data_IF_110244976532
#
_entry.id   IF_110244976532
#
_cell.length_a   1.000
_cell.length_b   1.000
_cell.length_c   1.000
_cell.angle_alpha   90.00
_cell.angle_beta   90.00
_cell.angle_gamma   90.00
#
_symmetry.space_group_name_H-M   'P 1'
#
loop_
_entity.id
_entity.type
_entity.pdbx_description
1 polymer ?
#
# COMPACT_ATOMS: atom_id res chain seq x y z
N UNK A 1 -22.65 -8.58 2.60
CA UNK A 1 -22.01 -8.38 3.73
C UNK A 1 -20.81 -7.05 3.51
N UNK A 2 -21.80 -6.84 4.69
CA UNK A 2 -20.48 -5.65 4.75
C UNK A 2 -19.30 -5.66 5.26
N UNK A 3 -18.19 -4.96 5.46
CA UNK A 3 -17.09 -4.90 5.95
C UNK A 3 -16.57 -3.57 6.60
N UNK A 4 -15.79 -3.67 7.65
CA UNK A 4 -15.18 -2.68 8.57
C UNK A 4 -13.63 -2.57 8.51
N UNK A 5 -13.37 -1.30 8.19
CA UNK A 5 -11.87 -1.29 8.06
C UNK A 5 -11.48 -0.50 9.22
N UNK A 6 -10.26 -0.99 10.22
CA UNK A 6 -9.44 -0.45 10.97
C UNK A 6 -8.28 -0.46 10.56
N UNK A 7 -7.58 1.24 9.91
CA UNK A 7 -6.32 1.59 9.72
C UNK A 7 -5.37 0.87 10.53
N UNK A 8 -4.26 0.98 9.98
CA UNK A 8 -2.91 0.36 10.09
C UNK A 8 -2.60 1.75 11.36
N UNK A 9 -1.93 1.55 12.62
CA UNK A 9 -1.19 2.50 13.35
C UNK A 9 0.42 2.54 13.10
N UNK A 10 1.02 3.44 12.70
CA UNK A 10 2.61 3.47 12.45
C UNK A 10 3.11 4.76 12.98
N UNK A 11 4.17 4.18 13.40
CA UNK A 11 5.22 4.84 14.62
C UNK A 11 5.67 5.74 13.66
N UNK A 12 5.69 7.06 14.48
CA UNK A 12 6.44 8.38 13.68
C UNK A 12 7.64 8.23 12.73
N UNK A 13 8.31 7.85 14.31
CA UNK A 13 9.82 7.82 13.50
C UNK A 13 10.15 6.44 12.26
N UNK A 14 9.08 5.38 12.17
CA UNK A 14 8.77 4.20 10.73
C UNK A 14 8.00 5.21 9.56
N UNK A 15 7.92 6.03 9.95
CA UNK A 15 6.14 6.54 9.02
C UNK A 15 7.24 6.96 7.89
N UNK A 16 8.14 7.71 7.64
CA UNK A 16 8.51 7.94 6.36
C UNK A 16 9.55 6.89 5.79
N UNK A 17 9.51 5.42 6.39
CA UNK A 17 10.12 4.70 5.56
C UNK A 17 9.07 3.88 4.62
N UNK A 18 10.12 2.78 3.71
CA UNK A 18 9.40 2.53 2.04
C UNK A 18 8.07 1.78 2.92
N UNK A 19 7.70 1.19 4.06
CA UNK A 19 7.10 0.57 4.98
C UNK A 19 5.93 1.28 5.39
N UNK A 20 6.14 2.26 6.37
CA UNK A 20 5.72 3.33 6.92
C UNK A 20 4.34 3.54 5.65
N UNK A 21 5.38 4.49 4.63
CA UNK A 21 4.55 4.77 3.56
C UNK A 21 3.77 3.80 2.82
N UNK A 22 4.09 2.32 2.75
CA UNK A 22 3.29 1.32 2.28
C UNK A 22 1.53 1.16 2.78
N UNK A 23 2.13 1.41 4.28
CA UNK A 23 0.91 0.93 5.14
C UNK A 23 -0.09 1.97 5.14
N UNK A 24 0.16 2.95 5.04
CA UNK A 24 -0.06 4.82 5.09
C UNK A 24 -1.02 4.67 3.76
N UNK A 25 -0.08 4.61 2.41
CA UNK A 25 -0.98 4.04 1.29
C UNK A 25 -2.06 2.55 1.38
N UNK A 26 -2.01 2.01 2.07
CA UNK A 26 -2.72 1.10 2.06
C UNK A 26 -3.92 1.89 3.20
N UNK A 27 -4.02 2.15 3.80
CA UNK A 27 -5.29 3.34 4.68
C UNK A 27 -5.81 3.98 3.95
N UNK A 28 -5.17 4.93 2.70
CA UNK A 28 -5.93 5.58 1.78
C UNK A 28 -6.39 4.36 0.64
N UNK A 29 -5.87 3.48 0.27
CA UNK A 29 -6.45 2.96 -0.81
C UNK A 29 -7.71 1.93 -0.27
N UNK A 30 -7.83 1.63 0.86
CA UNK A 30 -9.08 1.26 1.73
C UNK A 30 -10.38 2.43 2.00
N UNK A 31 -9.59 3.72 2.24
CA UNK A 31 -10.91 4.84 2.92
C UNK A 31 -10.93 5.63 1.70
N UNK A 32 -10.30 5.96 1.29
CA UNK A 32 -10.52 7.11 -0.05
C UNK A 32 -10.31 6.82 -1.38
N UNK A 33 -10.93 7.75 -2.47
CA UNK A 33 -11.34 7.19 -3.85
C UNK A 33 -10.25 8.65 -4.35
N UNK A 34 -9.16 7.48 -4.08
CA UNK A 34 -7.46 7.91 -4.68
C UNK A 34 -7.29 7.11 -6.14
N UNK A 35 -6.28 7.60 -6.66
CA UNK A 35 -5.99 7.07 -7.93
C UNK A 35 -4.57 6.46 -8.04
N UNK A 36 -4.12 7.37 -6.58
CA UNK A 36 -2.30 6.69 -6.71
C UNK A 36 -2.20 6.96 -4.83
N UNK A 37 -2.24 6.17 -4.07
CA UNK A 37 -1.92 6.33 -2.90
C UNK A 37 -0.70 6.25 -2.12
N UNK A 38 0.43 5.91 -3.14
CA UNK A 38 1.11 5.72 -3.07
C UNK A 38 1.96 7.47 -3.11
N UNK A 39 1.69 7.98 -4.19
CA UNK A 39 1.86 9.47 -4.09
C UNK A 39 1.33 10.12 -3.29
N UNK A 40 -0.26 10.20 -2.95
CA UNK A 40 -0.52 10.75 -1.57
C UNK A 40 0.03 10.07 0.27
N UNK A 41 0.24 9.21 -0.18
CA UNK A 41 1.28 8.61 1.73
C UNK A 41 2.43 9.04 1.66
N UNK A 42 3.65 9.49 0.34
CA UNK A 42 4.32 10.54 0.23
C UNK A 42 4.37 11.49 0.80
N UNK A 43 3.36 12.12 -0.08
CA UNK A 43 2.64 13.76 0.35
C UNK A 43 2.14 13.80 1.62
N UNK A 44 1.86 13.08 2.37
CA UNK A 44 1.32 13.24 3.60
C UNK A 44 2.02 13.06 4.64
N UNK A 45 3.14 12.10 4.23
CA UNK A 45 4.07 11.96 5.40
C UNK A 45 5.63 13.14 5.32
N UNK A 46 5.38 13.54 3.89
CA UNK A 46 7.13 14.38 3.43
C UNK A 46 8.25 13.37 3.21
N UNK A 47 7.74 11.92 2.81
CA UNK A 47 8.31 11.26 2.63
C UNK A 47 9.68 11.24 1.55
N UNK A 48 10.78 10.68 1.75
CA UNK A 48 11.79 11.19 0.98
C UNK A 48 11.48 10.54 -0.50
N UNK A 49 12.06 10.83 -1.19
CA UNK A 49 12.34 10.33 -2.93
C UNK A 49 12.66 8.92 -3.01
N UNK A 50 13.37 8.37 -2.06
CA UNK A 50 13.89 6.84 -1.78
C UNK A 50 12.93 6.39 -1.36
N UNK A 51 12.03 6.60 -0.28
CA UNK A 51 11.03 5.73 0.47
C UNK A 51 9.53 5.79 -0.63
N UNK A 52 9.56 7.18 -1.52
CA UNK A 52 8.85 6.82 -2.91
C UNK A 52 9.31 5.62 -3.95
N UNK A 53 10.11 5.52 -3.88
CA UNK A 53 10.57 4.61 -5.23
C UNK A 53 10.63 3.06 -4.85
N UNK A 54 11.63 3.09 -3.45
CA UNK A 54 11.06 1.60 -2.31
C UNK A 54 10.04 1.26 -2.61
N UNK A 55 8.95 1.91 -2.20
CA UNK A 55 7.62 1.46 -1.75
C UNK A 55 6.80 1.44 -3.32
N UNK A 56 6.88 2.51 -4.39
CA UNK A 56 6.43 1.74 -5.23
C UNK A 56 7.08 0.69 -6.20
N UNK A 57 8.26 0.74 -5.91
CA UNK A 57 9.11 -0.78 -6.62
C UNK A 57 8.40 -2.26 -5.89
N UNK A 58 8.37 -1.88 -4.56
CA UNK A 58 7.68 -2.84 -3.50
C UNK A 58 5.87 -3.55 -3.87
N UNK A 59 5.23 -2.46 -4.35
CA UNK A 59 3.93 -2.53 -4.53
C UNK A 59 3.73 -3.13 -5.79
N UNK A 60 4.46 -2.56 -6.90
CA UNK A 60 4.25 -3.14 -8.34
C UNK A 60 4.80 -4.64 -8.08
N UNK A 61 6.13 -4.81 -7.58
CA UNK A 61 6.68 -6.50 -7.50
C UNK A 61 5.36 -7.45 -6.56
N UNK A 62 4.74 -6.82 -5.77
CA UNK A 62 3.74 -7.52 -4.85
C UNK A 62 2.52 -7.94 -5.94
N UNK A 63 1.88 -6.78 -6.73
CA UNK A 63 0.62 -7.06 -7.70
C UNK A 63 1.64 -8.20 -8.84
N UNK A 64 2.61 -8.21 -9.10
CA UNK A 64 2.46 -8.99 -10.07
C UNK A 64 2.35 -10.43 -9.43
N UNK A 65 3.20 -10.56 -8.29
CA UNK A 65 2.84 -11.83 -7.44
C UNK A 65 1.20 -12.39 -7.52
N UNK A 66 0.90 -11.33 -7.22
CA UNK A 66 -0.83 -11.87 -6.87
C UNK A 66 -1.89 -11.72 -7.83
N UNK A 67 -2.11 -10.67 -8.89
CA UNK A 67 -2.06 -10.02 -9.76
C UNK A 67 -3.05 -11.23 -11.22
N UNK A 68 -2.08 -12.70 -11.02
CA UNK A 68 -2.20 -13.65 -11.69
C UNK A 68 -1.95 -13.15 -13.47
N UNK A 69 -2.46 -14.28 -14.08
CA UNK A 69 -2.13 -14.00 -16.12
C UNK A 69 -3.78 -13.14 -16.24
N UNK A 70 -4.21 -13.13 -15.64
CA UNK A 70 -5.83 -11.91 -16.18
C UNK A 70 -5.87 -10.65 -15.42
N UNK A 71 -5.11 -10.39 -15.03
CA UNK A 71 -4.81 -8.84 -15.12
C UNK A 71 -4.31 -8.13 -16.28
N UNK A 72 -5.04 -7.39 -16.84
CA UNK A 72 -4.83 -6.49 -18.06
C UNK A 72 -4.79 -5.37 -17.56
N UNK A 73 -3.58 -4.35 -17.85
CA UNK A 73 -2.79 -3.10 -17.81
C UNK A 73 -3.37 -2.30 -19.11
N UNK A 74 -3.63 -1.10 -18.66
CA UNK A 74 -3.97 -0.47 -20.02
C UNK A 74 -2.60 -0.50 -20.46
N UNK A 75 -2.05 -0.50 -22.09
CA UNK A 75 -1.00 -0.37 -22.87
C UNK A 75 -0.66 0.44 -23.33
N UNK A 76 -1.45 1.63 -22.97
CA UNK A 76 -0.88 3.30 -22.94
C UNK A 76 -0.56 3.94 -21.67
N UNK A 77 -0.93 3.27 -20.55
CA UNK A 77 -0.66 3.47 -19.03
C UNK A 77 1.19 2.89 -18.76
N UNK A 78 2.16 3.49 -18.26
CA UNK A 78 3.16 3.59 -17.63
C UNK A 78 3.15 2.34 -16.79
N UNK A 79 3.67 0.70 -16.67
CA UNK A 79 3.54 0.15 -15.86
C UNK A 79 4.58 -0.31 -15.17
N UNK A 80 5.41 0.82 -14.78
CA UNK A 80 6.13 1.28 -13.51
C UNK A 80 5.49 2.03 -13.07
N UNK A 81 4.74 2.46 -13.07
CA UNK A 81 3.62 3.17 -11.68
C UNK A 81 2.99 2.72 -11.20
N UNK A 82 2.36 3.39 -9.86
CA UNK A 82 1.38 2.36 -8.65
C UNK A 82 0.27 2.67 -9.66
N UNK A 83 -0.22 3.80 -9.91
CA UNK A 83 -1.45 4.32 -10.34
C UNK A 83 -1.97 3.58 -11.72
N UNK A 84 -1.31 2.82 -12.59
CA UNK A 84 -1.46 1.91 -13.53
C UNK A 84 -1.89 0.27 -13.38
N UNK A 85 -1.55 0.41 -12.06
CA UNK A 85 -1.89 -1.40 -11.11
C UNK A 85 -2.62 -0.73 -10.22
N UNK A 86 -2.98 -0.05 -9.44
CA UNK A 86 -4.12 0.50 -8.74
C UNK A 86 -5.30 0.51 -9.52
N UNK A 87 -5.49 1.06 -10.72
CA UNK A 87 -7.41 0.65 -11.21
C UNK A 87 -7.48 -0.53 -12.03
N UNK A 88 -6.37 -1.29 -12.55
CA UNK A 88 -6.63 -2.48 -12.62
C UNK A 88 -6.53 -3.86 -11.66
N UNK A 89 -6.46 -3.59 -10.52
CA UNK A 89 -6.48 -4.26 -9.65
C UNK A 89 -8.10 -4.51 -8.55
N UNK A 90 -8.24 -5.29 -8.48
CA UNK A 90 -10.02 -5.18 -7.34
C UNK A 90 -9.82 -5.16 -6.11
N UNK A 91 -8.63 -5.38 -5.54
CA UNK A 91 -7.94 -5.12 -4.07
C UNK A 91 -6.89 -4.37 -4.11
N UNK A 92 -6.32 -3.18 -4.41
CA UNK A 92 -5.30 -2.42 -4.21
C UNK A 92 -5.27 -2.48 -3.14
N UNK A 93 -5.54 -2.56 -1.88
CA UNK A 93 -5.67 -2.28 -0.48
C UNK A 93 -4.71 -3.63 -0.27
N UNK A 94 -5.01 -5.14 -0.35
CA UNK A 94 -4.64 -5.69 -0.09
C UNK A 94 -3.42 -6.06 -0.44
N UNK A 95 -2.97 -5.74 -1.84
CA UNK A 95 -1.53 -5.61 -2.46
C UNK A 95 -0.48 -4.76 -1.72
N UNK A 96 -0.83 -3.27 -1.39
CA UNK A 96 -0.31 -2.63 -0.86
C UNK A 96 0.06 -2.64 0.69
N UNK A 97 -1.26 -3.56 1.69
CA UNK A 97 -1.09 -4.09 2.80
C UNK A 97 0.30 -5.13 2.89
N UNK A 98 0.22 -6.04 2.10
CA UNK A 98 1.13 -7.47 1.76
C UNK A 98 2.42 -6.89 1.26
N UNK A 99 2.78 -5.66 0.79
CA UNK A 99 3.87 -5.08 0.40
C UNK A 99 4.45 -4.65 1.27
N UNK A 100 3.97 -3.93 2.28
CA UNK A 100 4.45 -3.18 3.63
C UNK A 100 4.39 -4.33 4.68
N UNK A 101 4.09 -5.59 4.94
CA UNK A 101 4.09 -6.66 5.65
C UNK A 101 5.74 -7.11 5.25
N UNK A 102 5.81 -7.08 4.09
CA UNK A 102 7.01 -8.18 3.15
C UNK A 102 8.46 -7.19 3.67
N UNK A 103 7.92 -5.96 3.75
CA UNK A 103 9.39 -4.48 3.96
C UNK A 103 9.39 -4.13 5.05
N UNK A 104 8.10 -4.70 6.17
CA UNK A 104 8.45 -4.36 7.93
C UNK A 104 9.54 -5.29 8.24
N UNK A 105 10.30 -5.04 9.43
CA UNK A 105 11.00 -5.66 10.13
C UNK A 105 10.18 -6.26 11.09
N UNK A 106 10.59 -7.83 11.82
CA UNK A 106 9.83 -7.77 12.92
C UNK A 106 10.66 -7.13 14.03
N UNK A 107 10.93 -6.11 14.20
CA UNK A 107 11.24 -5.43 15.27
C UNK A 107 10.06 -4.13 14.97
N UNK A 108 9.65 -3.92 13.86
CA UNK A 108 8.40 -2.47 13.52
C UNK A 108 7.20 -2.73 14.56
N UNK A 109 6.83 -4.50 14.41
CA UNK A 109 5.50 -4.36 15.52
C UNK A 109 5.59 -4.48 17.13
N UNK A 110 6.81 -4.81 17.50
CA UNK A 110 7.45 -4.67 18.80
C UNK A 110 7.19 -3.18 18.97
N UNK A 111 8.04 -2.03 18.32
CA UNK A 111 8.17 -0.43 17.93
C UNK A 111 6.41 -0.04 17.67
N UNK A 112 5.40 -0.70 17.64
CA UNK A 112 4.39 -0.32 17.69
C UNK A 112 3.58 -0.34 16.28
N UNK A 113 3.73 -0.38 15.65
CA UNK A 113 3.62 -0.95 14.27
C UNK A 113 2.34 -2.09 14.60
N UNK A 114 0.76 -1.48 14.01
CA UNK A 114 -0.25 -2.51 14.07
C UNK A 114 -0.70 -2.22 12.56
N UNK A 115 -0.87 -3.66 12.29
CA UNK A 115 -1.43 -3.93 10.51
C UNK A 115 -2.69 -3.33 10.56
N UNK A 116 -3.50 -2.69 9.63
CA UNK A 116 -4.48 -2.38 8.98
C UNK A 116 -5.28 -3.97 8.78
N UNK A 117 -6.40 -4.02 8.70
CA UNK A 117 -6.87 -4.66 8.60
C UNK A 117 -8.85 -4.56 8.34
N UNK A 118 -9.42 -5.35 7.42
CA UNK A 118 -10.72 -5.41 7.32
C UNK A 118 -11.36 -6.73 8.21
N UNK A 119 -12.46 -6.12 9.00
CA UNK A 119 -13.56 -7.17 9.39
C UNK A 119 -14.66 -7.45 9.35
N UNK A 120 -15.04 -8.91 9.25
CA UNK A 120 -16.66 -8.84 8.88
C UNK A 120 -17.71 -7.94 9.64
N UNK A 121 -18.54 -7.37 9.12
CA UNK A 121 -20.07 -6.53 9.69
C UNK A 121 -20.09 -7.42 10.15
N UNK A 122 -20.65 -7.63 11.93
CA UNK A 122 -21.40 -8.60 12.63
C UNK A 122 -22.70 -7.89 12.03
#
# INVERSE_FOLDING_TARGET
MSRHYTPAQIPTDYAQSAAGVLWTAANLAATTDTRDPIADAVRQLDAPTHSHRCAETAAISQAHRTAGPTVQLDPLAPPHRWATWHEALTDPWQVLADAATSHSDPGDEREGLIPGHWTPAA
#
